data_IF_572667460941
#
_entry.id   IF_572667460941
#
_cell.length_a   1.000
_cell.length_b   1.000
_cell.length_c   1.000
_cell.angle_alpha   90.00
_cell.angle_beta   90.00
_cell.angle_gamma   90.00
#
_symmetry.space_group_name_H-M   'P 1'
#
loop_
_entity.id
_entity.type
_entity.pdbx_description
1 polymer ?
#
# COMPACT_ATOMS: atom_id res chain seq x y z
N UNK A 1 -6.71 6.73 6.26
CA UNK A 1 -5.93 5.43 6.59
C UNK A 1 -4.57 6.13 7.49
N UNK A 2 -4.02 5.49 9.14
CA UNK A 2 -3.26 5.98 9.38
C UNK A 2 -1.83 5.01 9.32
N UNK A 3 -0.87 5.28 8.76
CA UNK A 3 0.51 4.29 8.32
C UNK A 3 0.93 4.63 9.51
N UNK A 4 1.85 3.59 10.51
CA UNK A 4 2.86 3.82 11.54
C UNK A 4 3.90 2.97 10.66
N UNK A 5 5.22 3.05 10.40
CA UNK A 5 6.18 2.23 9.76
C UNK A 5 7.61 2.84 10.53
N UNK A 6 8.50 1.50 11.11
CA UNK A 6 9.44 2.01 11.45
C UNK A 6 10.56 1.23 10.86
N UNK A 7 11.81 1.50 10.61
CA UNK A 7 13.25 0.39 10.58
C UNK A 7 13.66 -0.20 11.51
N UNK A 8 13.78 -1.74 11.53
CA UNK A 8 14.59 -1.92 12.87
C UNK A 8 13.61 -3.49 12.76
N UNK A 9 13.36 -3.64 14.30
CA UNK A 9 12.21 -5.02 14.62
C UNK A 9 10.92 -4.47 15.01
N UNK A 10 10.28 -5.64 15.59
CA UNK A 10 9.00 -4.96 15.51
C UNK A 10 8.78 -4.56 17.09
N UNK A 11 9.97 -4.23 18.14
CA UNK A 11 10.14 -3.87 19.33
C UNK A 11 10.36 -1.99 18.99
N UNK A 12 11.29 -1.86 17.63
CA UNK A 12 11.20 -0.59 17.38
C UNK A 12 9.84 0.16 17.31
N UNK A 13 8.82 -0.82 16.10
CA UNK A 13 7.81 -0.34 15.54
C UNK A 13 6.96 -0.25 16.80
N UNK A 14 6.68 -1.21 17.71
CA UNK A 14 6.07 -0.69 19.28
C UNK A 14 6.25 0.34 19.93
N UNK A 15 7.66 0.75 20.18
CA UNK A 15 8.12 1.90 20.88
C UNK A 15 7.65 2.97 19.75
N UNK A 16 7.20 3.41 18.49
CA UNK A 16 7.09 4.14 17.71
C UNK A 16 5.15 4.72 18.09
N UNK A 17 4.87 3.42 18.21
CA UNK A 17 3.13 3.40 17.96
C UNK A 17 2.99 4.16 19.26
N UNK A 18 3.93 4.14 20.39
CA UNK A 18 3.91 4.69 21.61
C UNK A 18 4.28 6.07 22.07
N UNK A 19 5.28 6.74 20.65
CA UNK A 19 5.37 8.18 20.76
C UNK A 19 4.36 8.51 20.24
N UNK A 20 3.57 8.55 19.27
CA UNK A 20 2.20 9.47 18.64
C UNK A 20 1.63 10.06 19.57
N UNK A 21 1.75 10.96 19.85
CA UNK A 21 0.47 11.61 20.47
C UNK A 21 -0.83 11.95 19.83
N UNK A 22 -0.60 11.40 18.43
CA UNK A 22 -2.17 11.58 17.37
C UNK A 22 -2.84 10.54 17.18
N UNK A 23 -2.66 9.32 18.09
CA UNK A 23 -3.79 8.28 18.24
C UNK A 23 -4.37 7.99 19.63
N UNK A 24 -5.73 7.83 19.60
CA UNK A 24 -6.27 7.92 20.97
C UNK A 24 -6.48 6.06 20.77
N UNK A 25 -5.89 5.90 21.84
CA UNK A 25 -6.08 4.35 21.69
C UNK A 25 -6.86 4.29 23.02
N UNK A 26 -7.82 4.46 23.38
CA UNK A 26 -9.46 4.22 23.62
C UNK A 26 -10.59 4.23 22.92
N UNK A 27 -10.39 4.88 21.72
CA UNK A 27 -11.36 4.64 20.72
C UNK A 27 -11.34 2.72 20.18
N UNK A 28 -12.94 3.20 20.66
CA UNK A 28 -13.80 1.22 20.29
C UNK A 28 -14.02 1.27 18.86
N UNK A 29 -14.23 0.51 18.13
CA UNK A 29 -14.29 0.14 16.88
C UNK A 29 -15.13 -0.90 16.70
N UNK A 30 -16.79 -0.31 15.94
CA UNK A 30 -17.41 -1.94 15.83
C UNK A 30 -16.97 -2.86 14.86
N UNK A 31 -16.32 -2.10 13.87
CA UNK A 31 -15.34 -3.04 12.54
C UNK A 31 -14.29 -2.15 12.52
N UNK A 32 -13.45 -2.87 12.26
CA UNK A 32 -11.99 -2.55 11.50
C UNK A 32 -11.20 -3.72 10.99
N UNK A 33 -10.28 -2.99 9.90
CA UNK A 33 -9.39 -3.68 9.25
C UNK A 33 -7.62 -3.29 9.81
N UNK A 34 -7.06 -3.95 10.41
CA UNK A 34 -5.74 -3.54 10.56
C UNK A 34 -4.64 -4.65 9.79
N UNK A 35 -4.01 -3.91 9.05
CA UNK A 35 -2.96 -4.85 8.37
C UNK A 35 -1.38 -4.34 9.32
N UNK A 36 -0.33 -5.57 8.84
CA UNK A 36 0.73 -4.92 9.24
C UNK A 36 1.51 -6.27 8.45
N UNK A 37 2.91 -5.61 8.71
CA UNK A 37 3.77 -6.28 7.81
C UNK A 37 5.46 -6.32 8.28
N UNK A 38 6.29 -7.25 7.99
CA UNK A 38 7.87 -7.43 8.57
C UNK A 38 8.26 -7.71 7.15
N UNK A 39 9.16 -6.60 6.15
CA UNK A 39 9.58 -6.65 5.27
C UNK A 39 11.18 -7.37 5.14
N UNK A 40 11.64 -8.47 4.25
CA UNK A 40 12.80 -9.16 3.81
C UNK A 40 13.30 -7.39 2.84
N UNK A 41 13.62 -6.87 2.52
CA UNK A 41 13.99 -5.70 1.62
C UNK A 41 14.93 -6.73 0.18
N UNK A 42 13.91 -6.84 -0.75
CA UNK A 42 14.34 -7.09 -1.79
C UNK A 42 14.71 -5.75 -3.10
N UNK A 43 13.98 -5.27 -2.79
CA UNK A 43 14.13 -3.44 -3.64
C UNK A 43 14.19 -2.39 -2.40
N UNK A 44 14.99 -1.83 -2.86
CA UNK A 44 15.12 -0.32 -2.20
C UNK A 44 15.51 -0.35 -0.60
N UNK A 45 16.69 0.82 -0.16
CA UNK A 45 17.13 0.67 0.84
C UNK A 45 16.43 0.42 2.65
N UNK A 46 16.58 -0.08 3.85
CA UNK A 46 15.45 -0.78 4.87
C UNK A 46 15.33 0.75 5.27
N UNK A 47 14.19 1.61 5.43
CA UNK A 47 14.20 2.55 6.03
C UNK A 47 12.14 2.27 5.79
N UNK A 48 12.09 4.06 6.53
CA UNK A 48 10.19 3.85 7.26
C UNK A 48 9.48 4.29 5.49
N UNK A 49 9.87 4.72 4.53
CA UNK A 49 9.58 5.13 3.15
C UNK A 49 9.10 3.93 2.56
N UNK A 50 10.37 3.00 2.41
CA UNK A 50 10.48 1.65 1.53
C UNK A 50 9.75 0.11 2.40
N UNK A 51 9.21 0.87 3.75
CA UNK A 51 8.67 -0.43 4.58
C UNK A 51 7.38 0.14 4.18
N UNK A 52 6.49 -1.40 4.19
CA UNK A 52 5.17 -1.47 4.02
C UNK A 52 4.41 -1.08 4.98
N UNK A 53 3.08 -0.85 5.03
CA UNK A 53 1.66 -0.48 3.77
C UNK A 53 2.71 0.19 3.04
N UNK A 54 2.32 0.44 1.55
CA UNK A 54 2.70 1.04 0.74
C UNK A 54 1.14 1.83 0.41
N UNK A 55 1.44 2.90 -0.19
CA UNK A 55 0.19 3.69 -0.22
C UNK A 55 0.32 4.29 -1.92
N UNK A 56 -1.07 4.68 -1.98
CA UNK A 56 -1.61 5.54 -3.68
C UNK A 56 -1.07 6.68 -3.90
N UNK A 57 -1.66 7.45 -2.45
CA UNK A 57 -1.53 9.11 -2.20
C UNK A 57 -0.89 9.36 -1.05
N UNK A 58 -1.15 10.70 -1.25
CA UNK A 58 -0.89 11.28 0.21
C UNK A 58 -2.14 11.15 1.32
N UNK A 59 -3.32 11.32 0.89
CA UNK A 59 -4.35 10.66 1.78
C UNK A 59 -4.22 9.32 2.26
N UNK A 60 -3.56 8.37 1.70
CA UNK A 60 -3.86 7.17 1.93
C UNK A 60 -4.88 6.41 1.17
N UNK A 61 -5.81 7.03 0.29
CA UNK A 61 -6.78 6.36 -0.07
C UNK A 61 -6.80 5.04 -0.92
N UNK A 62 -5.74 4.13 -1.38
CA UNK A 62 -5.33 2.86 -1.14
C UNK A 62 -4.22 2.19 -0.43
N UNK A 63 -3.79 1.43 0.82
CA UNK A 63 -2.94 1.26 0.73
C UNK A 63 -2.56 -0.77 0.75
N UNK A 64 -1.41 -0.95 0.65
CA UNK A 64 -0.94 -2.65 0.62
C UNK A 64 0.46 -2.96 1.04
N UNK A 65 0.21 -4.50 1.21
CA UNK A 65 1.08 -4.95 1.81
C UNK A 65 1.69 -6.09 0.85
N UNK A 66 2.93 -6.46 0.85
CA UNK A 66 3.51 -7.21 -0.10
C UNK A 66 4.15 -8.80 -0.04
N UNK A 67 4.15 -9.74 -0.20
CA UNK A 67 5.22 -10.73 -0.08
C UNK A 67 5.87 -11.05 -1.88
N UNK A 68 6.40 -11.10 -2.27
CA UNK A 68 7.05 -11.50 -3.61
C UNK A 68 7.86 -10.54 -4.02
N UNK A 69 8.22 -10.43 -5.53
CA UNK A 69 9.00 -9.78 -5.99
C UNK A 69 7.90 -9.49 -7.90
N UNK A 70 7.48 -7.70 -7.99
CA UNK A 70 7.10 -7.79 -9.11
C UNK A 70 8.37 -7.43 -10.26
N UNK A 71 8.44 -8.03 -11.09
CA UNK A 71 9.33 -8.34 -12.07
C UNK A 71 9.53 -7.41 -12.99
N UNK A 72 7.92 -6.63 -13.63
CA UNK A 72 7.61 -5.86 -14.79
C UNK A 72 7.84 -4.50 -13.69
N UNK A 73 7.74 -4.33 -12.30
CA UNK A 73 7.58 -2.64 -12.07
C UNK A 73 8.07 -1.71 -12.61
N UNK A 74 9.27 -1.99 -13.17
CA UNK A 74 9.99 -0.73 -14.04
C UNK A 74 9.04 -0.09 -15.14
N UNK A 75 8.34 -0.76 -15.79
CA UNK A 75 7.16 -0.67 -17.01
C UNK A 75 6.10 -0.25 -16.27
N UNK A 76 5.65 -0.56 -15.51
CA UNK A 76 4.54 -0.55 -14.19
C UNK A 76 4.89 1.03 -13.97
N UNK A 77 6.48 1.53 -13.46
CA UNK A 77 6.07 2.97 -12.84
C UNK A 77 6.40 3.96 -13.86
N UNK A 78 7.13 3.57 -15.20
CA UNK A 78 7.26 4.34 -16.29
C UNK A 78 5.59 5.11 -16.66
N UNK A 79 4.99 4.18 -17.08
CA UNK A 79 3.45 3.95 -17.00
C UNK A 79 2.76 4.76 -15.87
N UNK A 80 2.69 5.11 -14.71
CA UNK A 80 2.10 5.40 -14.10
C UNK A 80 2.68 6.95 -13.57
N UNK A 81 3.92 6.93 -14.04
CA UNK A 81 4.79 8.39 -13.90
C UNK A 81 3.90 9.43 -14.82
N UNK A 82 3.98 8.72 -16.19
CA UNK A 82 3.36 9.21 -17.79
C UNK A 82 2.18 9.28 -17.62
N UNK A 83 1.48 8.74 -16.64
CA UNK A 83 -0.35 9.42 -16.12
C UNK A 83 -0.14 10.11 -15.09
N UNK A 84 0.90 11.01 -14.58
CA UNK A 84 1.01 11.96 -13.47
C UNK A 84 1.32 11.34 -12.67
N UNK A 85 1.55 9.74 -11.75
CA UNK A 85 1.50 9.62 -10.93
C UNK A 85 2.93 9.70 -9.76
N UNK A 86 3.00 10.56 -9.00
CA UNK A 86 4.52 10.56 -8.12
C UNK A 86 4.60 9.44 -7.11
N UNK A 87 6.36 8.79 -7.12
CA UNK A 87 6.59 7.96 -6.19
C UNK A 87 7.29 8.08 -5.45
N UNK A 88 7.49 8.06 -3.85
CA UNK A 88 8.29 8.36 -3.00
C UNK A 88 8.86 7.20 -2.79
N UNK A 89 8.75 6.17 -3.27
CA UNK A 89 9.68 4.72 -2.90
C UNK A 89 10.54 4.27 -3.72
N UNK A 90 11.45 3.04 -3.45
CA UNK A 90 12.12 2.68 -4.42
C UNK A 90 11.76 1.06 -4.75
N UNK A 91 10.75 0.97 -3.87
CA UNK A 91 9.68 -0.25 -3.85
C UNK A 91 9.04 -0.61 -5.04
N UNK A 92 9.47 -2.07 -5.92
CA UNK A 92 7.96 -2.21 -6.65
C UNK A 92 6.85 -2.63 -6.28
N UNK A 93 6.88 -2.88 -4.88
CA UNK A 93 5.21 -2.57 -4.08
C UNK A 93 4.46 -1.44 -4.17
N UNK A 94 5.11 -0.40 -4.67
CA UNK A 94 4.34 0.85 -4.57
C UNK A 94 3.87 1.09 -5.98
N UNK A 95 4.59 0.24 -7.19
CA UNK A 95 3.60 0.56 -8.49
C UNK A 95 2.49 -0.34 -7.98
N UNK A 96 2.19 -1.51 -7.59
CA UNK A 96 0.71 -2.06 -6.45
C UNK A 96 -0.23 -1.17 -6.24
N UNK A 97 -0.04 -0.25 -5.29
CA UNK A 97 -0.34 0.70 -4.64
C UNK A 97 -1.19 2.09 -5.60
N UNK A 98 0.14 2.53 -6.32
CA UNK A 98 -0.25 3.43 -7.40
C UNK A 98 -1.27 3.12 -8.60
N UNK A 99 -1.19 1.51 -8.94
CA UNK A 99 -1.69 1.28 -9.90
C UNK A 99 -2.92 0.46 -9.59
N UNK A 100 -3.61 0.30 -8.20
CA UNK A 100 -5.07 0.05 -8.12
C UNK A 100 -6.10 1.93 -7.67
N UNK A 101 -5.36 2.71 -7.61
CA UNK A 101 -5.55 3.92 -7.68
C UNK A 101 -6.06 4.43 -9.06
N UNK A 102 -5.19 4.12 -10.02
CA UNK A 102 -5.22 4.21 -11.39
C UNK A 102 -6.30 3.30 -11.78
N UNK A 103 -6.53 2.00 -11.86
CA UNK A 103 -7.68 1.70 -12.06
C UNK A 103 -9.04 2.04 -11.78
N UNK A 104 -8.95 2.67 -10.15
CA UNK A 104 -10.05 3.07 -9.42
C UNK A 104 -10.23 4.41 -10.33
N UNK A 105 -9.37 5.68 -10.15
CA UNK A 105 -9.61 6.68 -10.82
C UNK A 105 -10.39 6.75 -12.44
N UNK A 106 -9.80 5.64 -13.46
CA UNK A 106 -10.44 5.06 -14.43
C UNK A 106 -11.52 4.22 -14.81
N UNK A 107 -12.08 3.99 -13.95
CA UNK A 107 -13.45 3.43 -13.73
C UNK A 107 -14.40 3.85 -14.46
N UNK A 108 -14.70 2.68 -15.19
CA UNK A 108 -16.40 2.40 -15.92
C UNK A 108 -17.69 3.14 -15.37
N UNK A 109 -17.78 2.43 -13.91
CA UNK A 109 -18.82 2.68 -13.30
C UNK A 109 -18.65 2.80 -11.91
N UNK A 110 -19.60 3.69 -11.20
CA UNK A 110 -19.06 3.93 -9.60
C UNK A 110 -18.91 3.00 -8.86
N UNK A 111 -19.97 2.23 -9.06
CA UNK A 111 -20.20 0.53 -8.61
C UNK A 111 -18.95 0.02 -8.66
N UNK A 112 -17.79 -0.28 -8.86
CA UNK A 112 -17.16 -0.68 -8.87
C UNK A 112 -16.79 -1.62 -7.87
N UNK A 113 -16.84 -2.88 -7.37
CA UNK A 113 -16.47 -3.70 -6.30
C UNK A 113 -14.81 -3.66 -5.96
N UNK A 114 -14.31 -3.65 -4.31
CA UNK A 114 -13.24 -4.08 -4.33
C UNK A 114 -12.80 -5.14 -5.36
N UNK A 115 -12.84 -6.16 -4.93
CA UNK A 115 -12.35 -7.42 -6.17
C UNK A 115 -11.94 -7.40 -7.21
N UNK A 116 -12.79 -6.28 -7.76
CA UNK A 116 -12.52 -6.13 -9.87
C UNK A 116 -11.65 -5.34 -10.00
N UNK A 117 -11.26 -4.24 -8.89
CA UNK A 117 -10.43 -3.47 -9.16
C UNK A 117 -8.97 -4.46 -8.65
N UNK A 118 -8.89 -5.01 -7.73
CA UNK A 118 -7.51 -6.04 -7.30
C UNK A 118 -7.57 -6.96 -8.39
N UNK A 119 -8.68 -7.93 -9.10
CA UNK A 119 -8.55 -8.32 -10.70
C UNK A 119 -7.98 -7.95 -11.48
N UNK A 120 -8.56 -6.73 -11.49
CA UNK A 120 -7.45 -5.69 -12.64
C UNK A 120 -6.25 -5.50 -12.59
N UNK A 121 -5.63 -5.20 -11.47
CA UNK A 121 -4.26 -4.72 -11.17
C UNK A 121 -3.97 -6.44 -10.93
N UNK A 122 -3.91 -7.10 -10.72
CA UNK A 122 -3.10 -8.41 -10.82
C UNK A 122 -3.42 -9.22 -11.78
N UNK A 123 -3.67 -8.83 -12.70
CA UNK A 123 -3.68 -8.81 -14.55
C UNK A 123 -2.91 -8.20 -15.30
N UNK A 124 -2.09 -6.92 -14.41
CA UNK A 124 -0.94 -6.60 -14.90
C UNK A 124 0.38 -6.41 -14.21
N UNK A 125 0.24 -7.40 -13.34
CA UNK A 125 1.80 -7.66 -12.35
C UNK A 125 2.03 -8.74 -13.14
N UNK A 126 3.44 -8.80 -13.17
CA UNK A 126 4.48 -9.90 -13.13
C UNK A 126 5.41 -10.27 -12.02
N UNK A 127 5.42 -11.45 -12.41
CA UNK A 127 6.47 -12.59 -10.89
C UNK A 127 5.14 -13.21 -9.77
N UNK A 128 5.97 -13.22 -8.82
CA UNK A 128 5.01 -13.86 -7.41
C UNK A 128 4.95 -12.89 -6.50
N UNK A 129 3.51 -13.04 -6.09
CA UNK A 129 2.89 -11.89 -4.93
C UNK A 129 1.91 -12.73 -4.00
N UNK A 130 1.99 -12.19 -2.81
CA UNK A 130 0.90 -12.35 -1.82
C UNK A 130 0.58 -10.69 -1.15
N UNK A 131 -0.55 -10.62 -1.28
CA UNK A 131 -1.12 -8.71 -1.30
C UNK A 131 -2.89 -8.64 -0.25
N UNK A 132 -2.65 -7.45 0.30
CA UNK A 132 -3.43 -7.71 1.24
C UNK A 132 -3.62 -6.18 0.64
N UNK A 133 -4.90 -5.81 0.62
CA UNK A 133 -5.69 -4.18 0.31
C UNK A 133 -5.74 -3.76 0.79
N UNK A 134 -6.21 -2.54 1.73
CA UNK A 134 -7.12 -1.70 2.57
C UNK A 134 -7.50 -0.39 1.68
N UNK A 135 -8.64 0.01 1.61
CA UNK A 135 -9.05 1.43 1.05
C UNK A 135 -9.94 2.15 2.04
N UNK A 136 -9.72 3.22 1.52
CA UNK A 136 -10.71 4.48 2.28
C UNK A 136 -12.41 3.94 1.29
N UNK A 137 -12.29 4.37 0.25
CA UNK A 137 -13.69 3.98 -0.46
C UNK A 137 -14.27 2.89 -0.50
N UNK A 138 -13.69 1.49 0.24
CA UNK A 138 -14.49 0.51 0.68
C UNK A 138 -14.13 -0.20 2.07
N UNK A 139 -14.79 0.42 2.77
CA UNK A 139 -14.78 0.73 4.93
C UNK A 139 -15.62 -0.55 4.91
N UNK A 140 -14.82 -1.57 5.25
CA UNK A 140 -15.71 -3.05 6.03
C UNK A 140 -14.43 -3.43 6.69
#
# INVERSE_FOLDING_TARGET
IQLVKKRGNVKALDEELYKQDSMDLKVEFETHFGIAHTRWATHGVPNAVNSHPQRSDKGNEFVVIHNGIITNYKDLRKFLESKGYEFESETDTETIAKLIKYVFDNRETEDITFSTLVERVIQQLEGAFALVFKSIHYPG
#
